data_IF_966812350952
#
_entry.id   IF_966812350952
#
_cell.length_a   1.000
_cell.length_b   1.000
_cell.length_c   1.000
_cell.angle_alpha   90.00
_cell.angle_beta   90.00
_cell.angle_gamma   90.00
#
_symmetry.space_group_name_H-M   'P 1'
#
loop_
_entity.id
_entity.type
_entity.pdbx_description
1 polymer ?
#
# COMPACT_ATOMS: atom_id res chain seq x y z
N UNK A 1 17.44 11.93 -5.82
CA UNK A 1 16.96 10.23 -6.34
C UNK A 1 16.74 9.67 -5.54
N UNK A 2 15.28 8.89 -5.07
CA UNK A 2 15.31 8.16 -4.07
C UNK A 2 16.12 6.75 -4.52
N UNK A 3 17.19 6.15 -3.80
CA UNK A 3 18.19 5.06 -4.37
C UNK A 3 16.61 4.45 -3.97
N UNK A 4 16.92 3.19 -5.47
CA UNK A 4 16.21 1.93 -5.85
C UNK A 4 16.76 1.11 -4.62
N UNK A 5 17.06 1.26 -3.67
CA UNK A 5 16.65 -0.02 -2.48
C UNK A 5 15.85 -0.75 -2.95
N UNK A 6 15.74 -2.31 -2.72
CA UNK A 6 14.74 -3.09 -2.90
C UNK A 6 13.49 -2.89 -1.83
N UNK A 7 12.48 -2.02 -1.76
CA UNK A 7 11.24 -1.68 -1.47
C UNK A 7 10.61 -3.36 -1.41
N UNK A 8 11.05 -4.35 -2.52
CA UNK A 8 10.12 -5.88 -2.62
C UNK A 8 10.77 -7.16 -2.45
N UNK A 9 11.72 -6.71 -1.15
CA UNK A 9 12.18 -7.78 -0.79
C UNK A 9 12.58 -7.78 0.95
N UNK A 10 11.73 -7.85 1.87
CA UNK A 10 11.47 -8.01 3.20
C UNK A 10 12.40 -9.23 3.86
N UNK A 11 12.86 -8.82 4.62
CA UNK A 11 13.68 -9.93 5.63
C UNK A 11 12.37 -10.88 6.44
N UNK A 12 11.79 -9.94 6.89
CA UNK A 12 10.59 -10.57 7.79
C UNK A 12 8.98 -10.63 7.29
N UNK A 13 8.33 -11.61 7.05
CA UNK A 13 7.48 -11.62 6.26
C UNK A 13 6.02 -12.21 7.67
N UNK A 14 5.29 -11.39 7.86
CA UNK A 14 3.72 -11.66 8.53
C UNK A 14 2.34 -11.82 8.07
N UNK A 15 2.04 -13.27 8.10
CA UNK A 15 0.77 -13.35 7.53
C UNK A 15 -0.42 -14.27 8.45
N UNK A 16 -0.93 -15.15 8.09
CA UNK A 16 -1.84 -15.82 8.74
C UNK A 16 -1.64 -17.06 8.61
N UNK A 17 -2.47 -18.14 9.57
CA UNK A 17 -1.88 -19.48 9.37
C UNK A 17 -2.30 -20.32 8.56
N UNK A 18 -2.12 -19.87 7.48
CA UNK A 18 -3.25 -20.44 5.91
C UNK A 18 -1.64 -21.28 5.78
N UNK A 19 -1.90 -22.13 5.29
CA UNK A 19 -0.91 -23.20 4.54
C UNK A 19 -0.85 -22.57 3.02
N UNK A 20 -1.34 -21.98 2.40
CA UNK A 20 -0.99 -21.32 1.22
C UNK A 20 -0.01 -19.90 1.09
N UNK A 21 0.09 -19.50 2.39
CA UNK A 21 1.20 -18.23 2.87
C UNK A 21 2.44 -18.92 2.27
N UNK A 22 2.32 -20.03 3.52
CA UNK A 22 3.88 -20.89 3.18
C UNK A 22 4.62 -21.00 1.76
N UNK A 23 3.57 -22.17 1.18
CA UNK A 23 4.24 -22.16 -0.08
C UNK A 23 4.23 -20.89 -1.29
N UNK A 24 3.44 -19.96 -1.21
CA UNK A 24 3.67 -18.61 -1.83
C UNK A 24 4.92 -18.19 -1.45
N UNK A 25 5.39 -18.25 -0.18
CA UNK A 25 6.72 -17.96 0.42
C UNK A 25 7.60 -18.36 -0.15
N UNK A 26 7.57 -19.58 -0.23
CA UNK A 26 8.82 -20.78 -0.50
C UNK A 26 9.10 -20.69 -2.57
N UNK A 27 7.69 -20.33 -3.20
CA UNK A 27 8.09 -20.42 -4.27
C UNK A 27 8.64 -18.85 -4.51
N UNK A 28 8.22 -17.60 -3.49
CA UNK A 28 8.69 -16.53 -4.06
C UNK A 28 10.54 -16.30 -3.90
N UNK A 29 10.74 -17.10 -2.86
CA UNK A 29 12.39 -17.58 -2.40
C UNK A 29 12.78 -18.32 -4.15
N UNK A 30 12.10 -19.08 -4.29
CA UNK A 30 13.02 -19.94 -5.87
C UNK A 30 12.90 -19.02 -6.81
N UNK A 31 11.88 -18.43 -7.05
CA UNK A 31 12.11 -17.17 -7.92
C UNK A 31 12.27 -16.23 -7.47
N UNK A 32 12.96 -15.79 -6.36
CA UNK A 32 13.99 -14.99 -6.37
C UNK A 32 13.46 -13.62 -6.43
N UNK A 33 12.52 -13.69 -6.04
CA UNK A 33 11.55 -12.37 -5.80
C UNK A 33 11.66 -11.67 -4.26
N UNK A 34 12.04 -12.75 -3.04
CA UNK A 34 12.21 -12.59 -1.96
C UNK A 34 13.61 -12.80 -1.59
N UNK A 35 14.10 -12.40 -0.51
CA UNK A 35 15.42 -13.00 0.42
C UNK A 35 15.42 -14.34 0.74
N UNK A 36 16.46 -15.14 0.08
CA UNK A 36 16.59 -16.77 0.13
C UNK A 36 16.43 -17.45 1.75
N UNK A 37 16.09 -16.10 2.95
CA UNK A 37 15.88 -17.14 4.29
C UNK A 37 14.88 -15.38 4.95
N UNK A 38 13.74 -15.34 4.53
CA UNK A 38 12.61 -14.65 5.01
C UNK A 38 12.25 -15.47 6.66
N UNK A 39 12.40 -14.44 7.69
CA UNK A 39 11.65 -15.16 8.10
C UNK A 39 10.30 -14.93 8.69
N UNK A 40 9.36 -15.87 8.86
CA UNK A 40 7.79 -16.25 8.34
C UNK A 40 7.52 -15.91 10.05
N UNK A 41 6.74 -14.79 10.33
CA UNK A 41 5.56 -15.05 11.78
C UNK A 41 4.31 -15.12 11.72
N UNK A 42 3.21 -15.57 12.35
CA UNK A 42 2.58 -16.00 12.46
C UNK A 42 2.03 -15.19 13.94
N UNK A 43 1.53 -13.65 13.74
CA UNK A 43 1.63 -13.17 14.95
C UNK A 43 -0.09 -12.22 14.60
N UNK A 44 -0.87 -12.10 15.58
CA UNK A 44 -2.27 -11.85 15.60
C UNK A 44 -2.53 -10.08 15.54
N UNK A 45 -1.16 -10.01 16.11
CA UNK A 45 -1.53 -7.92 15.91
C UNK A 45 -1.02 -7.11 14.96
N UNK A 46 0.45 -8.06 14.14
CA UNK A 46 0.57 -7.71 13.29
C UNK A 46 -0.44 -7.67 11.74
N UNK A 47 -1.62 -8.80 12.15
CA UNK A 47 -2.64 -8.67 11.72
C UNK A 47 -3.44 -7.57 11.15
N UNK A 48 -3.70 -7.00 12.51
CA UNK A 48 -4.28 -6.20 12.61
C UNK A 48 -4.01 -4.69 11.86
N UNK A 49 -2.64 -4.33 11.56
CA UNK A 49 -2.20 -3.52 10.32
C UNK A 49 -2.72 -3.82 9.15
N UNK A 50 -2.64 -5.21 8.67
CA UNK A 50 -3.11 -5.41 7.23
C UNK A 50 -4.54 -5.15 6.89
N UNK A 51 -5.96 -5.46 7.73
CA UNK A 51 -6.71 -5.30 8.17
C UNK A 51 -7.54 -4.40 8.32
N UNK A 52 -6.46 -3.47 8.74
CA UNK A 52 -7.15 -2.20 9.46
C UNK A 52 -7.16 -1.09 7.23
N UNK A 53 -5.94 -1.41 6.78
CA UNK A 53 -5.45 -1.06 5.48
C UNK A 53 -6.41 -1.71 4.88
N UNK A 54 -6.76 -2.98 4.46
CA UNK A 54 -7.94 -3.54 4.33
C UNK A 54 -9.36 -2.65 3.98
N UNK A 55 -9.79 -2.46 5.47
CA UNK A 55 -11.05 -1.95 5.49
C UNK A 55 -10.77 -0.63 5.61
N UNK A 56 -10.00 0.17 4.96
CA UNK A 56 -9.75 1.15 4.24
C UNK A 56 -10.35 1.56 2.62
N UNK A 57 -9.44 0.33 2.45
CA UNK A 57 -9.78 -0.01 1.02
C UNK A 57 -11.63 -0.17 0.81
N UNK A 58 -11.94 -1.17 1.38
CA UNK A 58 -13.27 -2.08 1.57
C UNK A 58 -14.26 -0.88 1.88
N UNK A 59 -13.98 0.09 2.64
CA UNK A 59 -14.89 1.22 3.45
C UNK A 59 -15.53 2.31 2.04
N UNK A 60 -14.80 2.36 1.08
CA UNK A 60 -14.97 3.27 -0.09
C UNK A 60 -15.68 2.25 -1.23
N UNK A 61 -15.98 0.73 -1.28
CA UNK A 61 -15.98 0.19 -2.24
C UNK A 61 -17.47 0.00 -3.26
N UNK A 62 -18.57 0.07 -1.22
CA UNK A 62 -19.48 0.19 -2.07
C UNK A 62 -20.29 1.38 -2.04
N UNK A 63 -19.53 2.37 -2.39
CA UNK A 63 -20.17 3.97 -3.05
C UNK A 63 -19.78 3.97 -4.60
N UNK A 64 -18.86 3.03 -4.95
CA UNK A 64 -18.54 2.93 -7.03
C UNK A 64 -19.31 2.45 -7.28
N UNK A 65 -20.37 1.52 -7.12
CA UNK A 65 -21.16 0.57 -7.80
C UNK A 65 -21.08 -0.35 -8.68
N UNK A 66 -19.76 -1.67 -8.05
CA UNK A 66 -19.19 -2.54 -8.79
C UNK A 66 -18.52 -1.93 -9.77
N UNK A 67 -17.24 -2.77 -10.22
CA UNK A 67 -16.42 -3.03 -11.67
C UNK A 67 -17.26 -3.55 -12.78
N UNK A 68 -17.18 -2.71 -13.65
CA UNK A 68 -17.59 -3.62 -15.18
C UNK A 68 -16.69 -4.59 -15.59
N UNK A 69 -15.09 -4.79 -15.03
CA UNK A 69 -14.31 -5.63 -15.38
C UNK A 69 -13.56 -5.99 -14.29
N UNK A 70 -12.33 -6.94 -14.60
CA UNK A 70 -11.19 -6.84 -14.12
C UNK A 70 -10.28 -6.19 -14.18
N UNK A 71 -9.85 -5.69 -15.49
CA UNK A 71 -8.99 -3.98 -15.92
C UNK A 71 -9.41 -3.35 -14.77
N UNK A 72 -10.54 -2.48 -15.31
CA UNK A 72 -10.86 -1.46 -14.22
C UNK A 72 -10.95 -1.63 -12.78
N UNK A 73 -11.75 -2.92 -12.22
CA UNK A 73 -10.88 -3.33 -11.11
C UNK A 73 -9.91 -2.94 -10.30
N UNK A 74 -8.78 -3.55 -11.01
CA UNK A 74 -7.58 -3.23 -10.61
C UNK A 74 -7.23 -2.34 -11.19
N UNK A 75 -7.34 -1.03 -11.61
CA UNK A 75 -7.02 0.52 -11.44
C UNK A 75 -7.67 1.39 -10.97
N UNK A 76 -8.77 0.97 -10.65
CA UNK A 76 -9.56 1.39 -9.62
C UNK A 76 -8.83 1.60 -7.95
N UNK A 77 -8.99 -0.03 -7.61
CA UNK A 77 -8.16 -0.26 -6.32
C UNK A 77 -6.66 0.24 -6.63
N UNK A 78 -6.17 0.11 -7.48
CA UNK A 78 -4.64 0.78 -7.31
C UNK A 78 -4.43 2.05 -7.16
N UNK A 79 -5.35 2.79 -7.62
CA UNK A 79 -5.75 4.09 -7.37
C UNK A 79 -6.02 4.94 -6.04
N UNK A 80 -7.24 3.96 -5.25
CA UNK A 80 -7.17 4.24 -3.35
C UNK A 80 -6.17 3.45 -3.02
N UNK A 81 -5.28 2.75 -2.83
CA UNK A 81 -4.25 2.25 -2.45
C UNK A 81 -3.17 3.52 -2.74
N UNK A 82 -2.85 4.24 -4.26
CA UNK A 82 -1.85 5.15 -4.28
C UNK A 82 -2.57 6.40 -3.33
N UNK A 83 -3.56 6.86 -3.20
CA UNK A 83 -4.28 7.90 -2.53
C UNK A 83 -4.16 7.48 -0.96
N UNK A 84 -4.37 6.06 -0.48
CA UNK A 84 -3.72 5.82 0.53
C UNK A 84 -2.50 6.29 1.08
N UNK A 85 -2.20 5.70 0.46
CA UNK A 85 -0.17 5.83 0.27
C UNK A 85 0.31 7.51 0.78
N UNK A 86 -0.35 8.51 -0.13
CA UNK A 86 -0.06 9.41 -0.09
C UNK A 86 -0.59 9.97 1.10
N UNK A 87 -1.86 9.62 1.72
CA UNK A 87 -2.47 9.90 2.98
C UNK A 87 -1.21 9.54 3.92
N UNK A 88 -1.05 8.46 3.96
CA UNK A 88 0.21 7.97 5.08
C UNK A 88 1.36 8.81 4.82
N UNK A 89 1.81 9.65 4.25
CA UNK A 89 3.11 9.96 3.70
C UNK A 89 4.36 8.91 3.65
N UNK A 90 3.64 7.18 2.93
CA UNK A 90 4.68 6.67 2.53
C UNK A 90 5.49 7.00 1.37
N UNK A 91 6.85 6.84 1.71
CA UNK A 91 7.80 7.65 1.00
C UNK A 91 8.14 9.26 0.87
N UNK A 92 7.99 9.89 1.95
CA UNK A 92 8.25 10.92 2.04
C UNK A 92 9.20 11.49 3.27
N UNK A 93 10.68 12.10 3.21
CA UNK A 93 11.14 12.35 4.23
C UNK A 93 10.72 13.73 4.85
N UNK A 94 10.67 14.06 5.75
CA UNK A 94 10.27 15.17 6.75
C UNK A 94 8.81 15.08 7.45
N UNK A 95 8.08 16.34 8.05
CA UNK A 95 6.67 16.26 8.53
C UNK A 95 6.09 16.72 6.94
N UNK A 96 5.21 15.25 6.74
CA UNK A 96 4.08 15.28 5.83
C UNK A 96 2.48 15.38 6.68
N UNK A 97 2.95 16.99 6.66
CA UNK A 97 1.34 17.57 7.10
C UNK A 97 0.56 17.73 6.09
N UNK A 98 -0.68 18.34 6.54
CA UNK A 98 -1.85 18.30 5.73
C UNK A 98 -1.76 19.34 4.83
N UNK A 99 -0.49 20.35 5.16
CA UNK A 99 -0.16 21.55 4.42
C UNK A 99 0.31 20.88 2.96
N UNK A 100 1.42 19.92 3.28
CA UNK A 100 2.30 19.04 2.47
C UNK A 100 1.51 18.64 1.34
N UNK A 101 0.53 17.39 1.72
CA UNK A 101 -0.86 16.80 1.05
C UNK A 101 -1.70 17.88 0.27
N UNK A 102 -1.82 18.88 0.52
CA UNK A 102 -2.69 19.87 -0.23
C UNK A 102 -2.06 20.33 -1.20
N UNK A 103 -0.49 20.52 -0.80
CA UNK A 103 0.27 21.27 -2.10
C UNK A 103 0.48 20.19 -3.45
N UNK A 104 1.03 19.34 -2.79
CA UNK A 104 1.16 17.94 -3.77
C UNK A 104 0.02 17.47 -4.70
N UNK A 105 -1.41 17.99 -4.24
CA UNK A 105 -2.98 17.88 -4.82
C UNK A 105 -2.84 18.99 -5.67
N UNK A 106 -2.61 19.95 -5.04
CA UNK A 106 -2.68 21.31 -5.63
C UNK A 106 -1.79 21.10 -7.28
N UNK A 107 -0.74 20.91 -7.04
CA UNK A 107 0.39 20.60 -8.26
C UNK A 107 -0.15 19.62 -9.15
N UNK A 108 -0.25 18.44 -8.76
CA UNK A 108 -0.93 17.66 -9.50
C UNK A 108 -1.85 17.73 -10.48
N UNK A 109 -3.23 18.20 -10.17
CA UNK A 109 -4.40 18.99 -10.75
C UNK A 109 -4.41 20.24 -11.12
N UNK A 110 -2.88 21.08 -11.46
CA UNK A 110 -3.05 21.96 -11.91
C UNK A 110 -3.99 23.09 -10.90
N UNK A 111 -4.51 22.85 -9.94
CA UNK A 111 -5.12 23.70 -8.84
C UNK A 111 -4.35 25.27 -8.62
N UNK A 112 -5.03 26.16 -8.48
CA UNK A 112 -4.72 27.31 -7.24
C UNK A 112 -4.83 27.23 -6.11
N UNK A 113 -3.55 27.17 -5.02
CA UNK A 113 -4.00 27.31 -3.49
C UNK A 113 -4.90 28.33 -3.13
N UNK A 114 -6.19 28.54 -2.65
CA UNK A 114 -6.77 29.32 -2.40
C UNK A 114 -6.92 29.86 -0.59
N UNK A 115 -6.23 28.85 0.12
CA UNK A 115 -5.59 29.22 1.35
C UNK A 115 -4.21 29.32 1.54
N UNK A 116 -3.65 30.76 1.52
CA UNK A 116 -2.43 30.78 1.59
C UNK A 116 -2.82 31.27 3.27
N UNK A 117 -1.52 31.34 4.35
CA UNK A 117 -1.49 31.29 5.15
C UNK A 117 0.26 32.42 5.43
#
# INVERSE_FOLDING_TARGET
MLKDEPLRSPRKIGTDRANTSLAAINSSVGNRLLHPDPVHYVIKHLQQGIESDHFRVKKNMPKIGDFQSFNTARRTIAGFEAMLWLRKGFGFSRDWAVNDQSDLLARLFGLQKVNKA
#
